data_IF_083301016672
#
_entry.id   IF_083301016672
#
_cell.length_a   1.000
_cell.length_b   1.000
_cell.length_c   1.000
_cell.angle_alpha   90.00
_cell.angle_beta   90.00
_cell.angle_gamma   90.00
#
_symmetry.space_group_name_H-M   'P 1'
#
loop_
_entity.id
_entity.type
_entity.pdbx_description
1 polymer ?
#
# COMPACT_ATOMS: atom_id res chain seq x y z
N UNK A 1 7.66 24.08 -4.64
CA UNK A 1 8.10 22.69 -3.80
C UNK A 1 6.76 22.16 -3.33
N UNK A 2 7.09 20.69 -3.93
CA UNK A 2 6.57 19.76 -3.78
C UNK A 2 6.13 19.41 -2.13
N UNK A 3 4.93 18.66 -1.86
CA UNK A 3 4.54 19.23 -0.40
C UNK A 3 5.47 17.57 0.03
N UNK A 4 5.82 17.18 1.06
CA UNK A 4 6.00 16.44 1.73
C UNK A 4 5.73 15.37 2.17
N UNK A 5 5.51 14.25 1.77
CA UNK A 5 4.89 12.70 1.69
C UNK A 5 4.54 12.36 3.13
N UNK A 6 3.42 12.13 3.63
CA UNK A 6 3.09 12.08 4.95
C UNK A 6 3.69 10.57 5.39
N UNK A 7 4.19 10.62 6.69
CA UNK A 7 4.96 9.78 7.03
C UNK A 7 4.23 8.49 6.97
N UNK A 8 4.41 7.02 7.21
CA UNK A 8 3.47 5.89 7.85
C UNK A 8 2.80 5.83 9.11
N UNK A 9 3.63 6.84 10.21
CA UNK A 9 2.71 7.10 11.41
C UNK A 9 1.74 7.81 11.69
N UNK A 10 2.19 8.85 10.74
CA UNK A 10 0.72 10.07 10.19
C UNK A 10 -0.19 9.53 9.45
N UNK A 11 0.52 8.69 8.21
CA UNK A 11 -0.87 7.91 8.19
C UNK A 11 -2.05 7.09 8.87
N UNK A 12 -1.08 6.19 9.83
CA UNK A 12 -2.07 5.27 10.59
C UNK A 12 -2.73 6.33 11.63
N UNK A 13 -2.42 7.46 12.13
CA UNK A 13 -3.19 8.71 12.41
C UNK A 13 -4.41 8.30 12.04
N UNK A 14 -3.85 9.28 10.93
CA UNK A 14 -5.19 9.57 10.37
C UNK A 14 -6.34 8.70 10.04
N UNK A 15 -5.94 7.35 9.57
CA UNK A 15 -6.74 6.56 9.84
C UNK A 15 -7.71 6.05 11.11
N UNK A 16 -7.15 5.70 12.43
CA UNK A 16 -7.55 5.86 13.73
C UNK A 16 -8.39 7.06 13.68
N UNK A 17 -8.41 8.10 13.57
CA UNK A 17 -9.29 9.56 13.57
C UNK A 17 -10.50 9.20 12.52
N UNK A 18 -10.45 9.00 11.12
CA UNK A 18 -11.32 8.97 10.55
C UNK A 18 -12.19 7.19 11.03
N UNK A 19 -11.59 6.28 11.94
CA UNK A 19 -12.36 5.71 12.01
C UNK A 19 -13.17 5.50 12.99
N UNK A 20 -12.72 6.59 13.96
CA UNK A 20 -13.26 7.33 15.66
C UNK A 20 -14.56 7.96 14.94
N UNK A 21 -14.21 8.68 14.01
CA UNK A 21 -15.52 9.75 13.32
C UNK A 21 -16.59 8.50 13.20
N UNK A 22 -16.61 7.83 12.34
CA UNK A 22 -17.44 7.00 11.63
C UNK A 22 -17.97 6.28 12.67
N UNK A 23 -17.10 5.94 13.95
CA UNK A 23 -17.90 5.12 14.86
C UNK A 23 -18.76 5.92 15.70
N UNK A 24 -18.58 6.91 15.79
CA UNK A 24 -19.07 8.59 16.10
C UNK A 24 -20.84 8.53 15.41
N UNK A 25 -20.37 8.21 14.06
CA UNK A 25 -21.35 8.48 13.40
C UNK A 25 -22.81 7.11 13.68
N UNK A 26 -22.11 6.08 13.45
CA UNK A 26 -22.58 4.41 13.89
C UNK A 26 -23.57 4.66 15.39
N UNK A 27 -22.82 5.13 16.02
CA UNK A 27 -23.42 5.66 17.59
C UNK A 27 -24.09 6.75 17.57
N UNK A 28 -24.33 7.67 16.32
CA UNK A 28 -25.54 8.61 16.62
C UNK A 28 -25.35 9.76 17.46
N UNK A 29 -24.12 9.91 18.08
CA UNK A 29 -23.30 10.73 18.73
C UNK A 29 -23.07 11.68 17.70
N UNK A 30 -22.58 11.74 16.05
CA UNK A 30 -23.04 13.26 15.32
C UNK A 30 -23.70 12.67 14.59
N UNK A 31 -24.88 13.36 13.93
CA UNK A 31 -26.10 13.74 13.43
C UNK A 31 -25.76 13.50 11.94
N UNK A 32 -24.87 13.99 11.37
CA UNK A 32 -24.27 14.38 10.30
C UNK A 32 -22.68 14.11 10.39
N UNK A 33 -22.20 13.75 9.00
CA UNK A 33 -20.89 13.35 8.55
C UNK A 33 -19.91 14.33 8.60
N UNK A 34 -20.53 15.64 8.22
CA UNK A 34 -19.90 17.10 8.79
C UNK A 34 -19.61 17.59 9.99
N UNK A 35 -20.68 17.22 10.82
CA UNK A 35 -20.73 17.47 12.42
C UNK A 35 -19.43 16.45 12.64
N UNK A 36 -19.20 15.51 12.35
CA UNK A 36 -18.33 14.46 12.69
C UNK A 36 -16.84 15.31 12.28
N UNK A 37 -17.21 15.12 11.03
CA UNK A 37 -15.51 15.68 10.29
C UNK A 37 -15.07 17.05 11.16
N UNK A 38 -16.08 17.57 11.24
CA UNK A 38 -15.33 19.29 11.80
C UNK A 38 -14.94 18.80 13.43
N UNK A 39 -15.45 17.60 13.92
CA UNK A 39 -15.13 17.48 15.28
C UNK A 39 -13.41 17.14 15.25
N UNK A 40 -12.93 16.03 13.98
CA UNK A 40 -12.08 15.24 13.97
C UNK A 40 -11.04 16.06 13.04
N UNK A 41 -11.23 17.58 12.48
CA UNK A 41 -10.71 18.42 11.41
C UNK A 41 -10.62 17.14 10.37
N UNK A 42 -11.16 16.62 9.63
CA UNK A 42 -11.53 15.39 8.73
C UNK A 42 -12.04 16.46 7.77
N UNK A 43 -12.05 16.16 6.44
CA UNK A 43 -12.41 16.13 4.85
C UNK A 43 -14.21 15.48 5.03
N UNK A 44 -15.16 15.94 4.83
CA UNK A 44 -16.51 15.28 5.00
C UNK A 44 -17.06 14.52 4.07
N UNK A 45 -15.94 14.88 2.47
CA UNK A 45 -16.03 14.05 1.48
C UNK A 45 -15.60 12.92 1.82
N UNK A 46 -14.14 12.50 2.83
CA UNK A 46 -13.67 11.53 3.14
C UNK A 46 -14.81 10.90 3.75
N UNK A 47 -15.45 10.99 4.94
CA UNK A 47 -16.14 10.44 5.74
C UNK A 47 -17.30 10.13 5.10
N UNK A 48 -17.94 10.64 4.23
CA UNK A 48 -18.86 10.38 3.47
C UNK A 48 -18.87 8.93 2.74
N UNK A 49 -17.46 9.23 1.68
CA UNK A 49 -17.01 8.01 0.76
C UNK A 49 -16.74 7.11 1.40
N UNK A 50 -15.96 6.98 2.71
CA UNK A 50 -15.95 5.76 4.12
C UNK A 50 -17.33 5.06 4.12
N UNK A 51 -18.42 6.18 4.25
CA UNK A 51 -19.34 5.25 5.26
C UNK A 51 -20.17 4.50 4.01
N UNK A 52 -20.16 5.05 2.85
CA UNK A 52 -21.04 4.54 1.43
C UNK A 52 -19.58 3.21 0.96
N UNK A 53 -19.01 3.11 1.78
CA UNK A 53 -17.93 2.18 0.83
C UNK A 53 -17.23 2.21 0.06
N UNK A 54 -16.96 3.99 -0.78
CA UNK A 54 -16.70 4.11 -2.43
C UNK A 54 -15.23 4.11 -1.75
N UNK A 55 -14.85 4.58 -0.98
CA UNK A 55 -13.25 4.67 -0.41
C UNK A 55 -12.87 3.51 0.76
N UNK A 56 -11.59 3.07 0.31
CA UNK A 56 -10.66 2.15 1.17
C UNK A 56 -9.91 2.65 2.15
N UNK A 57 -9.36 1.87 3.36
CA UNK A 57 -8.31 2.40 4.12
C UNK A 57 -7.13 2.08 3.29
N UNK A 58 -6.57 3.33 3.25
CA UNK A 58 -5.26 3.81 2.12
C UNK A 58 -4.41 2.35 2.38
N UNK A 59 -4.10 1.43 2.95
CA UNK A 59 -3.42 0.23 3.26
C UNK A 59 -4.00 -0.62 2.29
N UNK A 60 -5.63 -0.91 2.61
CA UNK A 60 -6.77 -2.13 1.85
C UNK A 60 -6.49 -0.97 0.40
N UNK A 61 -6.29 -0.46 0.05
CA UNK A 61 -6.44 0.19 -1.11
C UNK A 61 -5.05 0.03 -2.02
N UNK A 62 -3.79 -0.18 -1.32
CA UNK A 62 -2.89 -0.36 -1.92
C UNK A 62 -2.85 -1.66 -2.12
N UNK A 63 -3.60 -2.49 -1.35
CA UNK A 63 -3.34 -4.34 -1.83
C UNK A 63 -3.21 -5.17 -2.56
N UNK A 64 -5.11 -4.53 -3.27
CA UNK A 64 -4.81 -5.27 -4.77
C UNK A 64 -3.80 -4.41 -5.83
N UNK A 65 -3.74 -3.44 -5.91
CA UNK A 65 -2.26 -2.80 -6.45
C UNK A 65 -0.67 -3.43 -6.80
N UNK A 66 -0.74 -4.31 -5.15
CA UNK A 66 0.64 -4.92 -5.45
C UNK A 66 0.51 -6.07 -5.92
N UNK A 67 2.02 -6.10 -7.10
CA UNK A 67 1.96 -7.16 -7.94
C UNK A 67 2.23 -8.52 -7.42
N UNK A 68 3.16 -8.45 -6.02
CA UNK A 68 3.27 -9.96 -5.02
C UNK A 68 2.38 -9.79 -3.61
N UNK A 69 1.79 -10.91 -3.85
CA UNK A 69 0.95 -10.84 -2.27
C UNK A 69 1.82 -10.69 -1.12
N UNK A 70 1.67 -11.31 -0.07
CA UNK A 70 2.57 -10.97 1.26
C UNK A 70 3.89 -12.24 1.52
N UNK A 71 3.31 -13.14 0.90
CA UNK A 71 4.57 -14.00 1.11
C UNK A 71 5.62 -14.43 0.00
N UNK A 72 5.49 -13.75 -1.30
CA UNK A 72 6.04 -13.74 -1.92
C UNK A 72 7.25 -12.89 -2.79
N UNK A 73 7.27 -11.81 -1.39
CA UNK A 73 8.38 -11.40 -1.85
C UNK A 73 9.29 -12.05 -1.10
N UNK A 74 9.30 -12.33 0.04
CA UNK A 74 10.28 -13.31 0.71
C UNK A 74 10.80 -14.66 -0.51
N UNK A 75 9.98 -15.04 -1.42
CA UNK A 75 10.41 -16.09 -2.04
C UNK A 75 11.01 -15.69 -3.20
N UNK A 76 10.88 -14.34 -3.92
CA UNK A 76 11.53 -13.65 -4.85
C UNK A 76 13.01 -13.11 -4.04
N UNK A 77 13.18 -12.84 -2.73
CA UNK A 77 14.37 -12.23 -2.13
C UNK A 77 15.45 -13.63 -2.21
N UNK A 78 15.00 -15.08 -1.63
CA UNK A 78 15.33 -15.93 -1.59
C UNK A 78 16.13 -16.50 -3.07
N UNK A 79 15.28 -16.29 -4.42
CA UNK A 79 15.45 -16.50 -5.16
C UNK A 79 16.64 -15.73 -6.05
N UNK A 80 16.53 -14.55 -5.76
CA UNK A 80 17.54 -13.04 -6.07
C UNK A 80 19.13 -13.64 -5.25
N UNK A 81 19.38 -13.92 -4.09
CA UNK A 81 20.14 -14.58 -3.23
C UNK A 81 20.83 -15.61 -4.02
N UNK A 82 19.92 -16.58 -4.25
CA UNK A 82 20.05 -17.96 -4.92
C UNK A 82 21.50 -17.49 -6.62
N UNK A 83 20.25 -17.11 -7.46
CA UNK A 83 20.89 -16.06 -8.39
C UNK A 83 22.20 -15.15 -8.37
N UNK A 84 22.80 -14.64 -7.11
CA UNK A 84 23.59 -13.86 -6.96
C UNK A 84 24.87 -14.93 -6.55
N UNK A 85 24.48 -16.19 -6.02
CA UNK A 85 25.34 -17.17 -5.12
C UNK A 85 25.66 -18.07 -6.66
N UNK A 86 25.31 -18.23 -7.76
CA UNK A 86 25.52 -18.53 -9.16
C UNK A 86 26.49 -17.52 -9.95
N UNK A 87 27.04 -16.08 -9.82
CA UNK A 87 26.71 -15.45 -10.46
C UNK A 87 25.87 -14.97 -11.83
N UNK A 88 24.51 -15.19 -11.43
CA UNK A 88 23.61 -14.66 -12.91
C UNK A 88 23.31 -13.19 -12.02
N UNK A 89 22.84 -12.30 -13.44
CA UNK A 89 22.82 -11.32 -12.85
C UNK A 89 21.60 -11.01 -12.47
N UNK A 90 20.91 -10.24 -11.95
CA UNK A 90 19.97 -9.41 -11.71
C UNK A 90 19.44 -8.79 -11.99
N UNK A 91 18.79 -8.87 -12.94
CA UNK A 91 18.63 -8.18 -13.94
C UNK A 91 16.90 -8.71 -14.67
N UNK A 92 16.21 -7.28 -15.82
CA UNK A 92 14.98 -7.82 -16.04
C UNK A 92 14.95 -9.37 -16.45
N UNK A 93 15.76 -9.46 -17.30
CA UNK A 93 15.34 -10.89 -17.80
C UNK A 93 15.38 -12.09 -17.04
N UNK A 94 16.17 -11.91 -16.11
CA UNK A 94 16.56 -12.75 -15.25
C UNK A 94 15.28 -13.06 -13.90
N UNK A 95 14.84 -12.02 -13.71
CA UNK A 95 14.07 -11.66 -12.93
C UNK A 95 12.34 -11.68 -13.67
N UNK A 96 11.81 -11.03 -14.14
CA UNK A 96 10.79 -11.20 -15.16
C UNK A 96 9.74 -12.17 -15.08
N UNK A 97 10.99 -13.54 -15.57
CA UNK A 97 9.80 -14.22 -15.78
C UNK A 97 9.32 -15.19 -14.27
N UNK A 98 10.60 -15.44 -13.40
CA UNK A 98 10.48 -15.72 -11.82
C UNK A 98 9.17 -15.64 -11.47
N UNK A 99 9.17 -13.86 -11.50
CA UNK A 99 8.31 -13.22 -10.99
C UNK A 99 6.72 -13.38 -11.55
N UNK A 100 6.97 -13.64 -12.87
CA UNK A 100 5.26 -13.71 -13.63
C UNK A 100 4.74 -15.07 -13.10
N UNK A 101 5.84 -16.18 -12.84
CA UNK A 101 5.50 -17.42 -12.45
C UNK A 101 4.83 -17.80 -10.88
N UNK A 102 5.82 -16.67 -9.90
CA UNK A 102 5.10 -16.36 -8.49
C UNK A 102 3.89 -15.78 -8.66
N UNK A 103 3.42 -14.55 -9.54
CA UNK A 103 2.38 -13.70 -9.00
C UNK A 103 1.61 -14.21 -10.25
N UNK A 104 1.17 -14.64 -11.46
CA UNK A 104 0.38 -14.66 -12.46
C UNK A 104 0.71 -13.30 -13.21
N UNK A 105 1.19 -12.47 -12.71
CA UNK A 105 1.54 -10.87 -13.72
C UNK A 105 2.75 -10.87 -14.11
N UNK A 106 2.98 -9.99 -15.02
CA UNK A 106 4.18 -9.78 -16.26
C UNK A 106 4.48 -8.31 -14.71
N UNK A 107 5.56 -8.51 -14.46
CA UNK A 107 5.98 -7.00 -14.14
C UNK A 107 6.81 -6.14 -15.21
N UNK A 108 6.48 -4.65 -14.77
CA UNK A 108 7.56 -3.50 -15.74
C UNK A 108 8.87 -3.49 -15.84
N UNK A 109 9.23 -3.15 -16.23
CA UNK A 109 10.66 -3.06 -16.09
C UNK A 109 10.89 -1.97 -14.61
N UNK A 110 10.01 -1.04 -14.70
CA UNK A 110 10.12 0.22 -13.74
C UNK A 110 10.02 -0.76 -12.46
N UNK A 111 8.92 -1.61 -12.22
CA UNK A 111 8.83 -2.03 -11.26
C UNK A 111 10.09 -2.86 -10.81
N UNK A 112 10.67 -3.68 -11.35
CA UNK A 112 12.19 -4.44 -11.06
C UNK A 112 12.65 -3.60 -10.80
N UNK A 113 13.07 -2.68 -11.80
CA UNK A 113 14.52 -1.75 -11.08
C UNK A 113 14.01 -1.01 -9.51
N UNK A 114 12.68 -0.64 -9.32
CA UNK A 114 12.26 -0.03 -8.21
C UNK A 114 12.54 -1.52 -6.95
N UNK A 115 12.28 -2.64 -7.31
CA UNK A 115 12.25 -3.81 -6.33
C UNK A 115 13.70 -3.93 -5.95
N UNK A 116 14.66 -3.88 -6.82
CA UNK A 116 15.98 -3.99 -6.97
C UNK A 116 16.70 -2.32 -5.46
N UNK A 117 15.92 -1.43 -6.19
CA UNK A 117 16.61 -0.45 -5.43
C UNK A 117 16.13 -0.21 -4.17
N UNK A 118 14.60 -0.85 -3.72
CA UNK A 118 14.67 -1.17 -2.56
C UNK A 118 15.02 -1.76 -1.71
N UNK A 119 15.64 -2.81 -2.16
CA UNK A 119 16.36 -4.12 -1.80
C UNK A 119 18.04 -4.09 -1.94
N UNK A 120 18.59 -2.95 -1.43
CA UNK A 120 20.14 -3.06 -1.95
C UNK A 120 20.87 -4.11 -1.52
N UNK A 121 20.44 -5.05 -0.75
CA UNK A 121 21.03 -6.11 0.21
C UNK A 121 21.47 -7.32 -0.63
N UNK A 122 20.54 -7.24 -1.83
CA UNK A 122 20.13 -8.47 -3.14
C UNK A 122 21.86 -8.20 -4.28
#
# INVERSE_FOLDING_TARGET
MPRPARTPEERAQREQQIQQALLGLRRRTYKTAEAAARAFNLDAKVLRDRLHGRRRPDLDAQAPRRLLTQAQPEVLDSWCIYLSWTGDPLNRMSLAPYVEVISGKIPSASWIERHLRNNPHL
#
